data_IF_005173910464
#
_entry.id   IF_005173910464
#
_cell.length_a   1.000
_cell.length_b   1.000
_cell.length_c   1.000
_cell.angle_alpha   90.00
_cell.angle_beta   90.00
_cell.angle_gamma   90.00
#
_symmetry.space_group_name_H-M   'P 1'
#
loop_
_entity.id
_entity.type
_entity.pdbx_description
1 polymer ?
#
# COMPACT_ATOMS: atom_id res chain seq x y z
N UNK A 1 -12.73 6.63 -0.70
CA UNK A 1 -13.94 6.49 -0.88
C UNK A 1 -14.84 6.94 -0.28
N UNK A 2 -14.97 5.49 0.80
CA UNK A 2 -15.83 5.65 1.84
C UNK A 2 -15.45 6.41 3.45
N UNK A 3 -14.21 7.49 2.80
CA UNK A 3 -13.76 7.99 4.15
C UNK A 3 -13.46 9.49 3.60
N UNK A 4 -14.97 10.30 2.96
CA UNK A 4 -14.82 11.71 2.41
C UNK A 4 -13.84 12.96 3.06
N UNK A 5 -13.39 12.44 4.49
CA UNK A 5 -13.39 13.53 5.46
C UNK A 5 -12.02 13.22 5.47
N UNK A 6 -11.14 12.91 4.92
CA UNK A 6 -9.96 12.30 4.79
C UNK A 6 -9.00 12.88 4.31
N UNK A 7 -7.86 13.95 4.56
CA UNK A 7 -7.11 14.05 3.21
C UNK A 7 -5.97 13.14 2.98
N UNK A 8 -7.07 11.98 2.77
CA UNK A 8 -5.71 10.93 2.45
C UNK A 8 -4.90 11.25 0.85
N UNK A 9 -5.41 11.42 0.30
CA UNK A 9 -5.21 11.77 -1.29
C UNK A 9 -3.86 12.58 -1.36
N UNK A 10 -3.94 13.56 -0.41
CA UNK A 10 -2.95 14.88 -0.18
C UNK A 10 -2.13 13.97 0.34
N UNK A 11 -1.87 13.53 1.52
CA UNK A 11 -1.09 13.16 2.19
C UNK A 11 -0.09 12.07 1.03
N UNK A 12 -0.62 11.32 0.48
CA UNK A 12 -0.11 10.54 -0.74
C UNK A 12 0.43 11.29 -1.61
N UNK A 13 0.29 11.82 -2.08
CA UNK A 13 0.84 13.25 -2.98
C UNK A 13 1.78 13.42 -2.18
N UNK A 14 2.04 13.70 -1.12
CA UNK A 14 3.35 13.97 -0.39
C UNK A 14 4.20 13.34 -0.77
N UNK A 15 3.79 11.93 -0.24
CA UNK A 15 4.82 10.18 -0.20
C UNK A 15 5.27 10.49 -1.38
N UNK A 16 4.59 10.78 -3.03
CA UNK A 16 5.52 10.72 -3.94
C UNK A 16 6.17 11.41 -4.22
N UNK A 17 6.12 12.69 -3.37
CA UNK A 17 7.23 14.13 -3.78
C UNK A 17 8.34 13.51 -3.08
N UNK A 18 8.32 13.20 -1.62
CA UNK A 18 9.17 12.59 -0.83
C UNK A 18 10.29 11.50 -1.58
N UNK A 19 9.46 10.35 -2.17
CA UNK A 19 9.96 9.54 -3.04
C UNK A 19 10.65 9.89 -4.10
N UNK A 20 10.22 11.06 -4.83
CA UNK A 20 11.19 11.74 -5.82
C UNK A 20 11.92 12.35 -5.51
N UNK A 21 12.53 13.16 -4.52
CA UNK A 21 13.37 13.36 -3.77
C UNK A 21 14.59 12.12 -3.94
N UNK A 22 13.89 11.57 -2.91
CA UNK A 22 14.56 9.69 -3.06
C UNK A 22 15.60 9.23 -3.77
N UNK A 23 14.51 8.97 -4.68
CA UNK A 23 14.55 8.31 -6.02
C UNK A 23 15.91 9.17 -6.72
N UNK A 24 15.79 10.41 -6.92
CA UNK A 24 17.28 11.43 -7.75
C UNK A 24 18.22 10.93 -7.16
N UNK A 25 18.22 10.75 -5.62
CA UNK A 25 19.66 10.58 -4.92
C UNK A 25 20.23 9.51 -5.02
N UNK A 26 19.44 8.54 -5.27
CA UNK A 26 19.74 6.91 -5.66
C UNK A 26 19.78 6.78 -6.87
N UNK A 27 19.56 7.74 -7.75
CA UNK A 27 20.16 7.67 -9.40
C UNK A 27 19.05 6.52 -9.95
N UNK A 28 18.18 6.09 -9.58
CA UNK A 28 17.15 5.01 -10.19
C UNK A 28 16.33 5.79 -11.20
N UNK A 29 16.35 5.64 -12.74
CA UNK A 29 15.64 6.39 -13.59
C UNK A 29 14.85 6.57 -14.64
N UNK A 30 15.11 5.21 -14.95
CA UNK A 30 14.10 4.60 -16.49
C UNK A 30 12.74 4.41 -16.32
N UNK A 31 11.99 4.18 -14.88
CA UNK A 31 10.59 3.88 -14.68
C UNK A 31 9.64 4.99 -14.30
N UNK A 32 10.65 5.49 -13.02
CA UNK A 32 9.88 6.35 -11.96
C UNK A 32 9.12 7.48 -12.46
N UNK A 33 9.48 8.68 -13.74
CA UNK A 33 8.54 9.23 -13.96
C UNK A 33 7.26 9.06 -14.62
N UNK A 34 7.34 7.73 -15.12
CA UNK A 34 6.12 6.97 -15.91
C UNK A 34 5.08 6.53 -15.16
N UNK A 35 5.52 6.07 -13.58
CA UNK A 35 5.03 5.17 -13.00
C UNK A 35 4.31 6.08 -11.77
N UNK A 36 5.09 6.95 -11.10
CA UNK A 36 4.51 8.24 -10.60
C UNK A 36 3.48 8.75 -11.14
N UNK A 37 3.84 9.51 -12.53
CA UNK A 37 3.08 9.72 -12.83
C UNK A 37 1.24 9.08 -13.03
N UNK A 38 1.33 7.55 -13.53
CA UNK A 38 0.33 6.59 -13.55
C UNK A 38 -0.86 6.87 -11.80
N UNK A 39 0.22 7.12 -10.74
CA UNK A 39 -0.17 6.95 -9.16
C UNK A 39 -0.77 7.82 -8.82
N UNK A 40 -0.05 8.84 -9.64
CA UNK A 40 -0.83 10.65 -8.82
C UNK A 40 -2.11 10.91 -9.56
N UNK A 41 -2.14 9.97 -10.99
CA UNK A 41 -3.89 9.95 -11.98
C UNK A 41 -4.10 9.28 -10.97
N UNK A 42 -4.07 8.30 -10.67
CA UNK A 42 -5.12 7.38 -9.62
C UNK A 42 -5.70 8.14 -8.26
N UNK A 43 -4.58 8.60 -7.68
CA UNK A 43 -5.12 9.70 -6.81
C UNK A 43 -6.16 10.47 -7.13
N UNK A 44 -5.99 11.38 -8.48
CA UNK A 44 -6.47 12.38 -9.08
C UNK A 44 -8.15 12.09 -9.31
N UNK A 45 -7.92 10.65 -9.92
CA UNK A 45 -9.58 9.92 -9.82
C UNK A 45 -9.92 9.66 -9.13
N UNK A 46 -9.75 9.34 -7.66
CA UNK A 46 -10.19 9.00 -6.58
C UNK A 46 -10.61 10.18 -5.86
N UNK A 47 -9.54 11.81 -6.07
CA UNK A 47 -10.70 12.67 -5.43
C UNK A 47 -11.86 13.04 -5.80
N UNK A 48 -11.60 12.74 -7.56
CA UNK A 48 -12.81 13.33 -8.45
C UNK A 48 -14.34 12.52 -8.17
N UNK A 49 -13.88 11.23 -7.65
CA UNK A 49 -14.71 10.63 -7.29
C UNK A 49 -15.54 10.23 -5.81
N UNK A 50 -14.65 11.10 -4.70
CA UNK A 50 -15.22 11.29 -4.07
C UNK A 50 -15.93 12.58 -4.05
N UNK A 51 -15.58 13.36 -4.45
CA UNK A 51 -16.42 14.78 -5.15
C UNK A 51 -17.60 14.41 -6.26
N UNK A 52 -18.10 13.36 -6.67
CA UNK A 52 -19.35 13.44 -7.60
C UNK A 52 -20.29 13.19 -6.71
N UNK A 53 -21.39 14.44 -7.20
CA UNK A 53 -22.70 13.64 -6.15
C UNK A 53 -23.30 12.34 -7.17
N UNK A 54 -23.06 11.30 -6.18
CA UNK A 54 -23.54 10.11 -7.16
C UNK A 54 -23.43 8.97 -5.60
N UNK A 55 -23.97 8.11 -5.96
CA UNK A 55 -24.58 6.77 -4.93
C UNK A 55 -23.00 6.68 -4.55
N UNK A 56 -22.83 5.77 -2.97
CA UNK A 56 -21.60 5.04 -2.92
C UNK A 56 -21.43 3.72 -3.89
N UNK A 57 -22.41 3.18 -4.08
CA UNK A 57 -22.22 2.14 -5.26
C UNK A 57 -21.96 2.05 -6.35
N UNK A 58 -21.92 3.24 -7.01
CA UNK A 58 -21.62 3.86 -8.03
C UNK A 58 -20.51 4.48 -7.87
N UNK A 59 -19.95 5.19 -7.60
CA UNK A 59 -18.20 5.76 -6.99
C UNK A 59 -17.60 4.09 -7.05
N UNK A 60 -18.08 2.96 -6.21
CA UNK A 60 -17.45 1.88 -5.71
C UNK A 60 -17.22 0.70 -7.49
N UNK A 61 -18.10 1.03 -7.99
CA UNK A 61 -18.06 0.35 -9.02
C UNK A 61 -17.09 0.90 -9.79
N UNK A 62 -16.68 2.50 -10.35
CA UNK A 62 -16.27 3.10 -11.26
C UNK A 62 -14.42 2.61 -10.44
N UNK A 63 -14.31 2.86 -9.26
CA UNK A 63 -12.91 2.47 -8.88
C UNK A 63 -12.88 0.91 -8.97
N UNK A 64 -13.18 -0.25 -9.46
CA UNK A 64 -13.38 -1.89 -9.92
C UNK A 64 -12.71 -1.45 -11.00
N UNK A 65 -13.80 -0.99 -11.83
CA UNK A 65 -13.82 -0.98 -13.15
C UNK A 65 -12.36 -0.19 -13.63
N UNK A 66 -11.81 0.58 -12.78
CA UNK A 66 -10.20 1.39 -13.29
C UNK A 66 -9.53 -0.12 -12.96
N UNK A 67 -9.84 -1.08 -11.92
CA UNK A 67 -8.82 -2.05 -11.26
C UNK A 67 -8.71 -3.14 -12.29
N UNK A 68 -10.20 -3.68 -12.91
CA UNK A 68 -10.27 -4.82 -13.99
C UNK A 68 -9.30 -5.08 -14.91
N UNK A 69 -8.60 -4.33 -15.61
CA UNK A 69 -7.65 -4.53 -16.75
C UNK A 69 -6.20 -4.31 -16.05
N UNK A 70 -5.28 -5.53 -16.26
CA UNK A 70 -4.05 -5.46 -15.52
C UNK A 70 -3.18 -4.54 -16.50
N UNK A 71 -3.28 -4.19 -18.16
CA UNK A 71 -2.53 -3.32 -18.53
C UNK A 71 -2.97 -1.65 -18.41
N UNK A 72 -3.89 -1.04 -17.44
CA UNK A 72 -4.43 -0.16 -16.59
C UNK A 72 -3.49 0.23 -16.03
N UNK A 73 -3.25 -1.18 -14.92
CA UNK A 73 -2.79 -0.79 -13.63
C UNK A 73 -1.04 -1.22 -13.14
N UNK A 74 -0.88 -1.76 -14.17
CA UNK A 74 0.88 -2.11 -14.39
C UNK A 74 1.87 -0.81 -13.81
N UNK A 75 1.54 0.15 -14.17
CA UNK A 75 2.26 1.15 -14.18
C UNK A 75 2.20 1.43 -12.48
N UNK A 76 0.83 1.51 -12.26
CA UNK A 76 0.78 2.13 -10.33
C UNK A 76 1.22 0.76 -9.69
N UNK A 77 1.31 -0.59 -9.68
CA UNK A 77 1.82 -1.48 -9.79
C UNK A 77 3.35 -1.31 -9.54
N UNK A 78 4.10 -0.98 -10.91
CA UNK A 78 5.50 -0.80 -10.84
C UNK A 78 6.00 0.26 -9.73
N UNK A 79 5.08 1.72 -10.03
CA UNK A 79 4.91 2.67 -8.85
C UNK A 79 5.70 2.28 -7.36
N UNK A 80 4.61 1.06 -7.14
CA UNK A 80 4.21 0.95 -5.45
C UNK A 80 5.48 -0.01 -5.60
N UNK A 81 6.25 -1.01 -6.10
CA UNK A 81 7.26 -1.70 -6.33
C UNK A 81 8.76 -0.77 -6.13
N UNK A 82 8.77 0.23 -7.14
CA UNK A 82 10.15 1.25 -6.66
C UNK A 82 9.83 1.92 -5.45
N UNK A 83 8.50 2.75 -4.60
CA UNK A 83 8.70 3.00 -3.34
C UNK A 83 8.89 1.89 -2.82
N UNK A 84 8.74 0.90 -2.46
CA UNK A 84 9.23 0.18 -1.73
C UNK A 84 10.77 -0.15 -1.67
N UNK A 85 11.32 -0.39 -3.01
CA UNK A 85 12.62 -0.07 -3.21
C UNK A 85 13.52 0.92 -2.71
N UNK A 86 13.16 1.80 -2.90
CA UNK A 86 13.60 3.20 -2.57
C UNK A 86 13.58 3.25 -0.79
N UNK A 87 11.86 2.68 -0.18
CA UNK A 87 11.91 2.95 1.22
C UNK A 87 13.41 2.13 1.96
N UNK A 88 13.78 0.82 1.36
CA UNK A 88 14.06 -0.23 1.66
C UNK A 88 15.63 0.54 1.92
N UNK A 89 16.11 1.07 0.48
CA UNK A 89 17.58 1.63 0.37
C UNK A 89 17.56 3.23 1.16
N UNK A 90 16.86 3.85 1.11
CA UNK A 90 16.93 4.84 2.49
C UNK A 90 16.60 4.78 3.64
N UNK A 91 16.90 3.35 4.15
CA UNK A 91 16.65 3.27 5.19
C UNK A 91 17.28 2.00 5.84
N UNK A 92 18.76 1.80 5.18
CA UNK A 92 19.20 0.18 4.95
C UNK A 92 19.75 0.24 6.58
N UNK A 93 19.98 0.89 7.26
CA UNK A 93 20.03 -0.09 8.78
C UNK A 93 19.14 -0.38 9.43
N UNK A 94 17.71 -0.45 8.71
CA UNK A 94 16.70 -1.24 9.21
C UNK A 94 16.56 -2.50 8.62
N UNK A 95 16.44 -2.33 7.50
CA UNK A 95 15.90 -3.61 6.57
C UNK A 95 17.20 -4.45 6.33
N UNK A 96 19.04 -3.78 5.97
CA UNK A 96 19.69 -4.97 5.35
C UNK A 96 19.50 -6.02 6.73
N UNK A 97 19.71 -5.97 7.89
CA UNK A 97 19.67 -7.11 8.75
C UNK A 97 18.48 -8.04 8.50
N UNK A 98 18.10 -7.99 7.82
CA UNK A 98 16.78 -8.62 7.30
C UNK A 98 16.93 -9.33 6.16
N UNK A 99 18.04 -9.19 5.25
CA UNK A 99 18.33 -9.62 4.26
C UNK A 99 19.51 -10.55 3.52
N UNK A 100 19.64 -11.61 4.01
CA UNK A 100 20.84 -12.31 4.40
C UNK A 100 21.95 -12.03 3.01
N UNK A 101 21.21 -12.28 2.42
CA UNK A 101 22.25 -11.78 0.83
C UNK A 101 22.86 -10.48 0.73
N UNK A 102 22.34 -9.31 1.27
CA UNK A 102 22.72 -8.25 1.79
C UNK A 102 23.59 -7.82 2.65
N UNK A 103 23.10 -8.21 3.68
CA UNK A 103 23.69 -8.44 4.87
C UNK A 103 25.32 -9.21 4.90
N UNK A 104 25.58 -10.27 4.34
CA UNK A 104 26.61 -11.56 3.78
C UNK A 104 27.45 -10.18 3.02
N UNK A 105 27.46 -9.34 2.34
CA UNK A 105 27.82 -8.74 1.04
C UNK A 105 27.55 -9.51 -0.18
N UNK A 106 27.00 -10.57 -0.44
CA UNK A 106 26.60 -11.21 -1.65
C UNK A 106 26.00 -9.88 -2.76
N UNK A 107 25.41 -9.33 -2.90
CA UNK A 107 24.87 -8.14 -2.98
C UNK A 107 25.02 -6.92 -2.80
N UNK A 108 25.27 -5.92 -3.56
CA UNK A 108 24.80 -4.71 -3.22
C UNK A 108 23.01 -4.46 -2.79
N UNK A 109 22.76 -3.79 -1.60
CA UNK A 109 21.44 -3.31 -1.70
C UNK A 109 20.39 -2.90 -2.46
N UNK A 110 21.27 -2.10 -3.64
CA UNK A 110 20.65 -1.74 -4.91
C UNK A 110 20.28 -2.82 -5.60
N UNK A 111 21.34 -3.72 -6.29
CA UNK A 111 21.23 -4.81 -6.90
C UNK A 111 20.34 -5.78 -6.25
N UNK A 112 20.10 -5.67 -5.04
CA UNK A 112 19.25 -6.67 -4.15
C UNK A 112 17.47 -6.32 -4.88
N UNK A 113 17.94 -4.68 -4.45
CA UNK A 113 16.42 -4.19 -4.94
C UNK A 113 16.10 -4.12 -6.46
N UNK A 114 16.93 -4.37 -7.58
CA UNK A 114 17.06 -4.31 -8.63
C UNK A 114 16.07 -5.76 -9.02
N UNK A 115 16.78 -6.80 -8.46
CA UNK A 115 16.33 -8.57 -8.75
C UNK A 115 15.27 -9.04 -7.98
N UNK A 116 14.79 -8.51 -6.71
CA UNK A 116 13.80 -8.74 -5.82
C UNK A 116 12.73 -8.24 -5.54
N UNK A 117 12.90 -6.85 -5.72
CA UNK A 117 11.91 -6.26 -5.36
C UNK A 117 11.00 -5.51 -6.53
N UNK A 118 11.92 -4.61 -7.26
CA UNK A 118 11.48 -3.56 -8.60
C UNK A 118 10.69 -4.43 -9.98
N UNK A 119 11.07 -5.94 -10.46
CA UNK A 119 10.15 -6.56 -11.14
C UNK A 119 9.16 -6.88 -10.93
N UNK A 120 8.10 -6.42 -11.95
CA UNK A 120 6.63 -7.14 -12.01
C UNK A 120 6.59 -8.76 -11.93
N UNK A 121 5.53 -9.20 -10.89
CA UNK A 121 5.33 -10.96 -11.01
C UNK A 121 5.74 -11.46 -9.91
N UNK A 122 7.05 -10.71 -9.03
CA UNK A 122 7.85 -11.38 -8.55
C UNK A 122 6.73 -11.43 -7.05
N UNK A 123 6.74 -12.66 -6.02
CA UNK A 123 6.01 -12.23 -4.61
C UNK A 123 6.63 -11.21 -3.41
N UNK A 124 5.75 -10.80 -3.20
CA UNK A 124 5.40 -10.12 -2.35
C UNK A 124 5.68 -10.55 -0.71
N UNK A 125 6.93 -10.59 -0.38
CA UNK A 125 7.16 -11.27 1.04
C UNK A 125 6.90 -9.95 2.07
N UNK A 126 6.44 -10.53 3.85
CA UNK A 126 6.56 -9.63 4.26
C UNK A 126 7.13 -8.27 4.57
N UNK A 127 8.76 -8.53 4.37
CA UNK A 127 9.31 -7.19 5.14
C UNK A 127 9.36 -6.43 3.58
N UNK A 128 8.81 -6.53 2.45
CA UNK A 128 8.44 -6.05 1.30
C UNK A 128 7.56 -5.08 2.10
N UNK A 129 6.18 -5.81 2.23
CA UNK A 129 4.76 -5.07 3.08
C UNK A 129 5.33 -4.43 3.79
N UNK A 130 5.90 -4.25 4.64
CA UNK A 130 6.32 -3.48 5.66
C UNK A 130 6.68 -2.48 5.24
N UNK A 131 8.09 -2.65 4.28
CA UNK A 131 8.36 -1.13 3.66
C UNK A 131 7.36 -0.19 2.63
N UNK A 132 6.62 -0.95 2.51
CA UNK A 132 5.34 -0.57 1.65
C UNK A 132 4.52 0.06 2.75
N UNK A 133 4.27 -0.29 3.70
CA UNK A 133 3.18 0.35 4.98
C UNK A 133 4.17 1.09 5.32
N UNK A 134 5.58 1.17 5.39
CA UNK A 134 5.52 2.52 5.93
C UNK A 134 6.36 3.58 5.33
N UNK A 135 6.45 3.15 4.06
CA UNK A 135 6.72 4.26 2.87
C UNK A 135 5.50 5.12 2.66
N UNK A 136 4.32 3.98 2.86
CA UNK A 136 2.90 4.53 2.30
C UNK A 136 2.37 5.66 3.84
N UNK A 137 3.14 5.28 4.92
CA UNK A 137 2.42 5.65 6.30
C UNK A 137 0.97 4.87 5.99
N UNK A 138 0.34 3.67 5.99
CA UNK A 138 -0.55 2.75 6.40
C UNK A 138 -0.60 1.94 7.22
N UNK A 139 -1.36 1.88 8.27
CA UNK A 139 -1.80 0.48 9.16
C UNK A 139 -1.92 -0.62 8.15
N UNK A 140 -1.47 -1.44 8.47
CA UNK A 140 -1.70 -2.81 7.58
C UNK A 140 -1.55 -3.90 8.61
N UNK A 141 -2.67 -5.13 8.46
CA UNK A 141 -2.45 -5.68 9.48
C UNK A 141 -2.65 -7.08 8.64
N UNK A 142 -1.70 -8.27 8.83
CA UNK A 142 -2.06 -9.63 8.14
C UNK A 142 -2.39 -10.47 9.15
N UNK A 143 -3.88 -11.30 8.83
CA UNK A 143 -4.35 -12.14 9.50
C UNK A 143 -4.19 -13.85 8.61
N UNK A 144 -4.18 -14.40 9.78
CA UNK A 144 -3.65 -15.80 8.78
C UNK A 144 -4.50 -16.85 9.49
N UNK A 145 -4.94 -18.20 8.68
CA UNK A 145 -5.56 -19.19 9.44
C UNK A 145 -5.02 -20.20 10.48
N UNK A 146 -3.47 -19.89 9.99
CA UNK A 146 -2.76 -20.80 10.75
C UNK A 146 -2.93 -20.44 12.74
N UNK A 147 -3.99 -20.60 13.19
CA UNK A 147 -4.46 -20.53 14.60
C UNK A 147 -3.04 -19.70 15.80
N UNK A 148 -2.57 -18.65 15.54
CA UNK A 148 -1.30 -18.07 15.97
C UNK A 148 -1.04 -17.11 15.28
N UNK A 149 -1.33 -15.47 15.79
CA UNK A 149 -1.12 -14.68 15.56
C UNK A 149 -0.99 -14.05 14.07
N UNK A 150 -2.03 -12.78 14.19
CA UNK A 150 -1.91 -12.35 13.34
C UNK A 150 -0.54 -11.03 13.45
N UNK A 151 -0.42 -11.19 12.65
CA UNK A 151 1.07 -10.49 12.07
C UNK A 151 0.80 -9.04 12.37
N UNK A 152 0.83 -7.93 13.13
CA UNK A 152 1.07 -6.72 12.93
C UNK A 152 2.17 -6.60 11.84
N UNK A 153 1.96 -6.10 10.44
CA UNK A 153 3.14 -5.57 9.69
C UNK A 153 3.52 -4.25 10.30
N UNK A 154 2.67 -3.50 10.39
CA UNK A 154 2.62 -1.91 10.85
C UNK A 154 1.97 -1.52 11.62
N UNK A 155 2.07 -1.28 12.81
CA UNK A 155 1.16 -0.37 13.93
C UNK A 155 1.82 0.90 14.13
N UNK A 156 1.06 2.04 13.26
CA UNK A 156 1.36 3.35 13.96
C UNK A 156 0.82 3.77 14.84
N UNK A 157 1.57 4.24 16.29
CA UNK A 157 1.16 4.60 17.04
C UNK A 157 0.33 5.49 17.43
N UNK A 158 -1.51 5.05 17.88
CA UNK A 158 -2.17 6.00 18.12
C UNK A 158 -3.07 6.05 17.03
N UNK A 159 -3.11 4.86 16.20
CA UNK A 159 -4.36 4.42 15.38
C UNK A 159 -5.39 3.03 15.71
N UNK A 160 -6.96 3.53 16.07
CA UNK A 160 -7.72 2.51 16.79
C UNK A 160 -8.08 1.32 16.15
N UNK A 161 -8.04 1.59 14.40
CA UNK A 161 -8.05 0.63 13.47
C UNK A 161 -7.75 0.64 12.30
N UNK A 162 -6.69 -0.21 11.69
CA UNK A 162 -5.94 -0.62 10.75
C UNK A 162 -7.14 -0.60 9.25
N UNK A 163 -6.28 0.54 8.41
CA UNK A 163 -6.00 1.19 7.55
C UNK A 163 -6.93 0.37 6.50
N UNK A 164 -5.71 -0.85 6.54
CA UNK A 164 -5.89 -1.88 5.28
C UNK A 164 -5.83 -3.48 6.10
N UNK A 165 -6.69 -4.22 6.14
CA UNK A 165 -6.68 -5.71 6.58
C UNK A 165 -6.56 -6.60 5.48
N UNK A 166 -5.39 -7.52 5.80
CA UNK A 166 -5.18 -8.89 4.68
C UNK A 166 -5.36 -9.80 5.30
N UNK A 167 -5.75 -10.88 4.62
CA UNK A 167 -5.76 -12.24 4.90
C UNK A 167 -4.66 -13.04 3.91
N UNK A 168 -4.13 -13.63 4.64
CA UNK A 168 -3.04 -14.81 4.26
C UNK A 168 -3.48 -16.31 4.74
N UNK A 169 -3.59 -16.88 3.86
CA UNK A 169 -4.06 -18.56 3.34
C UNK A 169 -3.10 -19.56 3.37
N UNK A 170 -2.17 -18.93 3.12
CA UNK A 170 -0.51 -20.07 3.06
C UNK A 170 -0.06 -19.85 1.55
N UNK A 171 -0.97 -19.10 0.72
CA UNK A 171 -0.75 -19.23 -0.78
C UNK A 171 -1.00 -17.73 -1.43
N UNK A 172 -1.82 -16.76 -0.93
CA UNK A 172 -2.26 -15.62 -1.43
C UNK A 172 -2.74 -14.64 -0.69
N UNK A 173 -2.98 -13.86 -0.84
CA UNK A 173 -3.42 -12.50 0.30
C UNK A 173 -4.79 -11.91 -0.32
N UNK A 174 -5.97 -11.58 0.57
CA UNK A 174 -7.45 -11.26 0.22
C UNK A 174 -7.24 -10.28 1.38
N UNK A 175 -7.90 -9.26 0.32
CA UNK A 175 -8.38 -8.04 1.36
C UNK A 175 -10.01 -8.74 1.73
N UNK A 176 -9.78 -8.25 3.21
CA UNK A 176 -11.07 -8.53 4.35
C UNK A 176 -11.32 -7.10 4.74
N UNK A 177 -13.05 -7.21 5.32
CA UNK A 177 -12.99 -5.90 5.68
C UNK A 177 -13.74 -6.09 7.06
N UNK A 178 -13.62 -5.53 8.12
CA UNK A 178 -14.19 -5.78 9.41
C UNK A 178 -15.59 -5.50 9.57
N UNK A 179 -16.63 -6.79 10.47
CA UNK A 179 -17.86 -6.64 10.40
C UNK A 179 -18.27 -4.98 10.52
N UNK A 180 -19.52 -4.46 10.20
CA UNK A 180 -20.02 -3.58 10.70
C UNK A 180 -20.29 -3.70 12.19
N UNK A 181 -20.45 -3.30 13.43
CA UNK A 181 -20.75 -3.33 14.70
C UNK A 181 -22.28 -3.52 14.32
N UNK A 182 -23.39 -4.27 14.79
CA UNK A 182 -24.81 -4.14 15.06
C UNK A 182 -25.09 -2.46 15.13
N UNK A 183 -26.12 -2.23 14.19
CA UNK A 183 -26.39 -0.86 14.75
C UNK A 183 -27.43 -1.04 15.83
N UNK A 184 -26.88 -0.61 17.12
CA UNK A 184 -28.31 0.05 18.23
C UNK A 184 -29.33 -0.07 17.59
N UNK A 185 -30.19 -0.83 17.52
CA UNK A 185 -31.87 -0.39 17.52
C UNK A 185 -32.15 0.31 18.40
N UNK A 186 -32.49 1.65 17.63
CA UNK A 186 -33.13 2.67 18.63
C UNK A 186 -34.29 2.24 18.96
N UNK A 187 -34.13 2.09 20.97
CA UNK A 187 -35.14 1.57 21.16
C UNK A 187 -35.48 2.63 21.92
N UNK A 188 -36.57 3.28 21.74
CA UNK A 188 -36.92 4.46 22.57
C UNK A 188 -38.56 4.30 22.08
N UNK A 189 -38.83 2.99 22.30
CA UNK A 189 -40.71 2.96 22.56
C UNK A 189 -41.23 3.84 23.63
N UNK A 190 -41.86 4.84 23.24
CA UNK A 190 -42.62 5.77 23.84
C UNK A 190 -43.40 4.89 24.88
N UNK A 191 -43.87 5.35 26.07
CA UNK A 191 -45.23 5.17 27.04
C UNK A 191 -44.85 6.15 28.23
#
# INVERSE_FOLDING_TARGET
IDRPDTDEERRLLDVVETASARHADLRWNSKFPRTSRAFKKLLEKVKRWKNTESTSSFRKEELLKFFTTYDKTQDIFAFLRLLVAIQICSHSAEYVPHIPNVASGVYSLKVWCFLYVTPARVESEGLMMRALASALDVTLIVETFQGGYARDIYTGPGVPRPAVTLLYNGNHYDIIYPHAPPSESSSHQAS
#
